data_IF_090266597724
#
_entry.id   IF_090266597724
#
_cell.length_a   1.000
_cell.length_b   1.000
_cell.length_c   1.000
_cell.angle_alpha   90.00
_cell.angle_beta   90.00
_cell.angle_gamma   90.00
#
_symmetry.space_group_name_H-M   'P 1'
#
loop_
_entity.id
_entity.type
_entity.pdbx_description
1 polymer ?
#
# COMPACT_ATOMS: atom_id res chain seq x y z
N UNK A 1 -28.70 -59.79 21.74
CA UNK A 1 -29.26 -58.63 21.60
C UNK A 1 -28.25 -57.38 22.27
N UNK A 2 -27.66 -57.38 22.07
CA UNK A 2 -26.66 -56.37 20.68
C UNK A 2 -27.59 -55.10 20.87
N UNK A 3 -26.73 -53.92 21.01
CA UNK A 3 -26.76 -52.72 19.98
C UNK A 3 -27.39 -51.77 20.84
N UNK A 4 -26.39 -50.39 21.64
CA UNK A 4 -25.38 -49.89 20.79
C UNK A 4 -25.21 -48.42 21.75
N UNK A 5 -23.74 -48.37 22.44
CA UNK A 5 -23.38 -47.28 23.25
C UNK A 5 -22.15 -46.77 22.04
N UNK A 6 -23.14 -45.85 21.12
CA UNK A 6 -22.55 -44.78 19.94
C UNK A 6 -21.32 -43.82 20.94
N UNK A 7 -20.40 -44.04 21.26
CA UNK A 7 -19.40 -43.41 22.23
C UNK A 7 -18.84 -43.06 20.47
N UNK A 8 -19.41 -40.79 20.48
CA UNK A 8 -19.41 -40.07 19.73
C UNK A 8 -17.45 -40.19 20.26
N UNK A 9 -16.46 -40.59 19.69
CA UNK A 9 -15.31 -40.23 19.36
C UNK A 9 -15.03 -39.06 18.72
N UNK A 10 -15.40 -37.62 18.95
CA UNK A 10 -14.95 -36.68 18.93
C UNK A 10 -12.95 -37.00 18.44
N UNK A 11 -13.42 -36.80 17.13
CA UNK A 11 -11.65 -36.75 16.72
C UNK A 11 -11.73 -35.40 17.20
N UNK A 12 -10.06 -35.27 17.94
CA UNK A 12 -9.82 -33.96 18.30
C UNK A 12 -9.69 -33.21 17.44
N UNK A 13 -10.64 -32.12 16.69
CA UNK A 13 -10.43 -31.14 15.97
C UNK A 13 -8.89 -30.67 15.80
N UNK A 14 -7.83 -31.60 15.00
CA UNK A 14 -6.35 -30.70 15.19
C UNK A 14 -6.71 -29.38 14.79
N UNK A 15 -6.82 -28.34 15.67
CA UNK A 15 -6.38 -27.11 15.51
C UNK A 15 -5.49 -26.81 14.28
N UNK A 16 -5.40 -26.53 12.97
CA UNK A 16 -4.38 -26.58 12.21
C UNK A 16 -3.39 -25.58 12.77
N UNK A 17 -1.78 -26.38 13.12
CA UNK A 17 -0.86 -25.31 13.16
C UNK A 17 -1.23 -23.73 12.89
N UNK A 18 -1.26 -23.05 13.77
CA UNK A 18 -1.22 -21.89 13.60
C UNK A 18 -0.18 -20.95 12.61
N UNK A 19 0.22 -21.64 11.52
CA UNK A 19 1.45 -21.06 10.81
C UNK A 19 0.82 -20.49 9.78
N UNK A 20 1.79 -19.28 9.79
CA UNK A 20 1.15 -18.09 8.81
C UNK A 20 1.44 -17.95 7.37
N UNK A 21 2.07 -19.58 7.45
CA UNK A 21 2.42 -19.44 6.14
C UNK A 21 1.31 -20.01 4.93
N UNK A 22 0.38 -21.10 5.55
CA UNK A 22 -0.99 -20.60 5.34
C UNK A 22 -1.86 -19.70 4.94
N UNK A 23 -1.66 -18.68 6.01
CA UNK A 23 -2.69 -17.62 5.85
C UNK A 23 -2.09 -16.49 4.59
N UNK A 24 -0.70 -16.26 4.73
CA UNK A 24 -0.34 -16.05 3.36
C UNK A 24 -0.77 -16.36 2.17
N UNK A 25 -0.35 -17.83 2.15
CA UNK A 25 -1.39 -18.52 0.80
C UNK A 25 -2.36 -18.38 0.72
N UNK A 26 -3.70 -18.19 1.47
CA UNK A 26 -4.82 -18.18 0.79
C UNK A 26 -5.14 -16.39 0.68
N UNK A 27 -4.66 -15.49 1.70
CA UNK A 27 -4.73 -14.19 1.66
C UNK A 27 -4.51 -13.87 0.26
N UNK A 28 -3.17 -14.38 -0.57
CA UNK A 28 -2.90 -14.01 -1.62
C UNK A 28 -3.81 -14.57 -3.06
N UNK A 29 -3.73 -15.68 -3.06
CA UNK A 29 -4.86 -16.49 -3.49
C UNK A 29 -6.22 -15.87 -3.75
N UNK A 30 -6.70 -15.35 -2.98
CA UNK A 30 -7.95 -14.67 -3.26
C UNK A 30 -7.70 -13.30 -3.89
N UNK A 31 -6.38 -12.48 -3.37
CA UNK A 31 -6.19 -11.51 -4.44
C UNK A 31 -5.97 -11.85 -5.80
N UNK A 32 -5.40 -12.33 -5.65
CA UNK A 32 -4.85 -12.88 -7.84
C UNK A 32 -6.13 -13.33 -7.79
N UNK A 33 -7.17 -13.93 -7.20
CA UNK A 33 -8.26 -14.66 -8.04
C UNK A 33 -8.96 -13.36 -8.54
N UNK A 34 -9.61 -12.40 -7.63
CA UNK A 34 -10.06 -11.82 -7.95
C UNK A 34 -9.19 -10.36 -8.79
N UNK A 35 -7.66 -10.41 -8.74
CA UNK A 35 -7.76 -9.40 -10.39
C UNK A 35 -7.72 -10.27 -11.52
N UNK A 36 -7.72 -11.79 -11.47
CA UNK A 36 -8.16 -12.29 -12.70
C UNK A 36 -9.69 -12.82 -13.03
N UNK A 37 -10.56 -12.61 -12.05
CA UNK A 37 -12.15 -13.09 -12.19
C UNK A 37 -12.68 -11.36 -12.63
N UNK A 38 -11.86 -10.36 -12.40
CA UNK A 38 -12.60 -9.20 -12.58
C UNK A 38 -11.40 -7.96 -13.63
N UNK A 39 -10.90 -8.85 -14.72
CA UNK A 39 -9.81 -7.92 -15.65
C UNK A 39 -10.53 -6.47 -16.34
N UNK A 40 -11.96 -6.23 -16.44
CA UNK A 40 -12.55 -5.38 -16.62
C UNK A 40 -11.78 -4.16 -15.75
N UNK A 41 -12.05 -4.44 -14.33
CA UNK A 41 -11.79 -3.51 -13.17
C UNK A 41 -10.21 -3.32 -13.32
N UNK A 42 -9.52 -3.94 -13.30
CA UNK A 42 -8.42 -3.92 -13.21
C UNK A 42 -7.80 -3.55 -13.69
N UNK A 43 -8.24 -3.57 -15.74
CA UNK A 43 -7.41 -2.68 -16.40
C UNK A 43 -8.22 -1.48 -16.54
N UNK A 44 -9.32 -0.63 -16.19
CA UNK A 44 -9.80 0.29 -16.02
C UNK A 44 -9.15 1.14 -14.49
N UNK A 45 -8.47 0.28 -13.62
CA UNK A 45 -8.02 1.31 -12.78
C UNK A 45 -6.49 1.20 -13.35
N UNK A 46 -6.12 0.54 -14.21
CA UNK A 46 -4.77 0.54 -14.72
C UNK A 46 -4.52 1.85 -16.32
N UNK A 47 -5.58 1.51 -16.68
CA UNK A 47 -6.05 2.50 -17.94
C UNK A 47 -6.30 4.28 -17.59
N UNK A 48 -6.85 4.37 -16.58
CA UNK A 48 -7.31 5.12 -15.64
C UNK A 48 -5.94 6.15 -15.44
N UNK A 49 -5.19 5.20 -14.34
CA UNK A 49 -3.74 5.97 -13.88
C UNK A 49 -3.02 6.27 -15.01
N UNK A 50 -2.98 5.47 -16.06
CA UNK A 50 -1.91 5.81 -18.03
C UNK A 50 -2.38 6.89 -18.61
N UNK A 51 -3.99 6.83 -18.41
CA UNK A 51 -4.10 8.21 -19.35
C UNK A 51 -4.22 9.29 -18.09
N UNK A 52 -4.37 9.05 -16.93
CA UNK A 52 -3.66 10.50 -16.00
C UNK A 52 -2.24 10.76 -16.88
N UNK A 53 -1.83 10.00 -16.70
CA UNK A 53 -0.14 10.29 -17.00
C UNK A 53 0.24 10.69 -18.63
N UNK A 54 -0.80 10.54 -19.68
CA UNK A 54 -0.69 11.18 -20.62
C UNK A 54 -1.16 12.08 -21.09
N UNK A 55 -1.99 12.55 -19.68
CA UNK A 55 -2.52 14.17 -20.08
C UNK A 55 -1.63 14.91 -19.36
N UNK A 56 -0.76 14.29 -18.08
CA UNK A 56 0.12 15.41 -17.63
C UNK A 56 1.57 15.02 -18.84
N UNK A 57 1.62 14.08 -19.21
CA UNK A 57 2.75 14.12 -20.15
C UNK A 57 2.49 15.10 -21.47
N UNK A 58 1.51 14.50 -22.74
CA UNK A 58 1.51 15.32 -23.61
C UNK A 58 0.63 16.77 -23.53
N UNK A 59 -0.08 16.78 -22.20
CA UNK A 59 -0.52 18.38 -22.23
C UNK A 59 0.22 18.95 -21.43
N UNK A 60 1.35 19.02 -20.65
CA UNK A 60 2.52 19.77 -20.29
C UNK A 60 3.33 19.72 -21.68
N UNK A 61 3.80 18.50 -22.54
CA UNK A 61 4.18 18.88 -23.91
C UNK A 61 3.98 20.16 -24.78
N UNK A 62 2.18 19.82 -24.77
CA UNK A 62 2.04 21.76 -25.51
C UNK A 62 1.79 22.44 -25.24
N UNK A 63 1.66 22.84 -23.97
CA UNK A 63 1.75 23.85 -23.18
C UNK A 63 3.25 24.85 -22.76
N UNK A 64 4.12 23.79 -22.42
CA UNK A 64 5.52 23.61 -22.25
C UNK A 64 6.82 23.86 -23.15
N UNK A 65 6.39 22.66 -23.97
CA UNK A 65 7.66 22.58 -24.69
C UNK A 65 8.59 21.98 -23.83
N UNK A 66 9.95 22.35 -24.51
CA UNK A 66 11.04 21.46 -24.37
C UNK A 66 11.09 21.52 -22.78
N UNK A 67 10.97 22.41 -22.01
CA UNK A 67 10.15 22.02 -20.51
C UNK A 67 10.05 21.03 -19.60
N UNK A 68 9.23 20.59 -20.37
CA UNK A 68 8.37 19.18 -19.66
C UNK A 68 9.42 18.45 -19.49
N UNK A 69 10.49 18.05 -20.90
CA UNK A 69 11.35 17.17 -21.06
C UNK A 69 12.20 16.99 -20.45
N UNK A 70 13.05 18.25 -19.61
CA UNK A 70 14.10 18.18 -18.71
C UNK A 70 13.36 18.36 -17.32
N UNK A 71 12.01 17.53 -17.17
CA UNK A 71 11.80 17.44 -15.66
C UNK A 71 10.88 16.21 -15.79
N UNK A 72 11.00 15.26 -17.04
CA UNK A 72 10.16 13.97 -17.37
C UNK A 72 10.74 12.80 -16.12
N UNK A 73 12.04 13.11 -15.74
CA UNK A 73 12.62 11.82 -15.04
C UNK A 73 11.58 12.12 -14.06
N UNK A 74 11.55 13.44 -13.26
CA UNK A 74 10.71 13.82 -12.10
C UNK A 74 9.63 13.16 -11.92
N UNK A 75 8.70 13.50 -12.93
CA UNK A 75 7.45 12.97 -14.05
C UNK A 75 7.00 11.61 -13.36
N UNK A 76 8.20 10.66 -14.34
CA UNK A 76 7.92 9.57 -14.32
C UNK A 76 7.89 9.24 -12.72
N UNK A 77 9.22 9.09 -12.35
CA UNK A 77 9.64 8.67 -11.01
C UNK A 77 8.48 9.03 -9.89
N UNK A 78 7.85 10.72 -9.55
CA UNK A 78 6.85 10.48 -9.47
C UNK A 78 5.50 10.04 -9.48
N UNK A 79 4.92 9.60 -10.52
CA UNK A 79 3.88 8.77 -10.78
C UNK A 79 3.78 7.49 -10.44
N UNK A 80 5.38 7.38 -10.47
CA UNK A 80 5.33 5.69 -10.14
C UNK A 80 4.96 5.44 -8.39
N UNK A 81 5.56 6.16 -7.63
CA UNK A 81 5.56 6.66 -5.95
C UNK A 81 4.59 6.92 -5.66
N UNK A 82 3.68 7.42 -6.61
CA UNK A 82 1.98 8.02 -5.95
C UNK A 82 1.21 6.78 -6.74
N UNK A 83 1.35 5.80 -7.20
CA UNK A 83 1.06 4.78 -7.36
C UNK A 83 0.93 3.68 -6.81
N UNK A 84 2.01 3.91 -6.16
CA UNK A 84 2.67 2.72 -5.02
C UNK A 84 1.80 3.25 -3.82
N UNK A 85 2.28 4.69 -3.64
CA UNK A 85 1.58 4.93 -2.08
C UNK A 85 -0.31 5.01 -2.37
N UNK A 86 -0.25 5.16 -3.48
CA UNK A 86 -2.55 4.92 -3.64
C UNK A 86 -2.54 3.53 -3.16
N UNK A 87 -2.26 2.74 -4.03
CA UNK A 87 -2.34 0.99 -3.82
C UNK A 87 -2.18 0.87 -2.91
N UNK A 88 -1.14 1.45 -1.74
CA UNK A 88 -0.90 0.77 -0.70
C UNK A 88 -1.89 0.77 0.22
N UNK A 89 -2.22 2.51 0.83
CA UNK A 89 -2.78 3.24 1.58
C UNK A 89 -4.39 2.77 1.61
N UNK A 90 -4.92 2.79 0.70
CA UNK A 90 -6.13 2.59 -0.21
C UNK A 90 -6.55 1.23 -0.31
N UNK A 91 -5.75 0.48 -0.38
CA UNK A 91 -5.73 -1.19 -0.32
C UNK A 91 -6.25 -1.81 0.57
N UNK A 92 -5.28 -1.48 1.77
CA UNK A 92 -5.93 -1.90 2.72
C UNK A 92 -7.05 -0.73 3.54
N UNK A 93 -7.29 0.19 3.63
CA UNK A 93 -8.74 0.67 4.10
C UNK A 93 -9.70 -0.12 3.60
N UNK A 94 -9.61 -0.24 2.35
CA UNK A 94 -10.83 -0.69 1.53
C UNK A 94 -11.23 -2.31 1.62
N UNK A 95 -10.13 -2.91 1.68
CA UNK A 95 -9.96 -4.68 2.86
C UNK A 95 -10.61 -4.21 3.72
N UNK A 96 -10.81 -3.81 5.06
CA UNK A 96 -11.61 -3.35 6.01
C UNK A 96 -12.72 -2.85 5.94
N UNK A 97 -13.14 -2.17 4.93
CA UNK A 97 -14.39 -1.64 4.35
C UNK A 97 -15.39 -2.64 3.81
N UNK A 98 -14.64 -3.28 3.05
CA UNK A 98 -15.49 -4.46 2.73
C UNK A 98 -15.92 -5.81 3.13
N UNK A 99 -14.59 -5.90 4.31
CA UNK A 99 -15.09 -7.08 5.32
C UNK A 99 -16.34 -6.51 6.32
N UNK A 100 -16.21 -5.42 6.21
CA UNK A 100 -17.34 -4.57 7.06
C UNK A 100 -18.83 -5.06 6.37
N UNK A 101 -18.50 -4.27 4.70
CA UNK A 101 -20.07 -4.13 4.05
C UNK A 101 -20.30 -6.32 4.19
N UNK A 102 -19.78 -6.76 3.96
CA UNK A 102 -20.11 -8.18 4.22
C UNK A 102 -20.43 -9.02 4.80
N UNK A 103 -20.55 -8.14 6.13
CA UNK A 103 -20.56 -8.73 7.31
C UNK A 103 -19.48 -9.63 8.00
N UNK A 104 -18.44 -9.80 7.18
CA UNK A 104 -17.14 -10.70 7.74
C UNK A 104 -16.42 -10.55 8.84
N UNK A 105 -16.21 -8.74 9.20
CA UNK A 105 -16.01 -8.52 10.47
C UNK A 105 -15.64 -9.56 11.85
N UNK A 106 -16.98 -10.08 12.09
CA UNK A 106 -16.95 -10.54 13.21
C UNK A 106 -16.32 -12.07 13.11
N UNK A 107 -16.42 -12.78 12.17
CA UNK A 107 -15.72 -13.82 11.26
C UNK A 107 -14.03 -14.02 11.93
N UNK A 108 -13.88 -12.78 10.83
CA UNK A 108 -12.78 -12.38 10.94
C UNK A 108 -12.12 -12.03 12.31
N UNK A 109 -12.64 -11.21 13.03
CA UNK A 109 -12.50 -11.22 14.78
C UNK A 109 -12.45 -12.59 15.61
N UNK A 110 -13.17 -13.62 15.15
CA UNK A 110 -13.06 -14.99 15.96
C UNK A 110 -12.10 -15.89 15.04
N UNK A 111 -11.10 -15.36 13.93
CA UNK A 111 -9.83 -16.44 13.14
C UNK A 111 -9.24 -16.93 14.99
N UNK A 112 -8.73 -18.03 14.05
CA UNK A 112 -7.78 -18.01 14.72
C UNK A 112 -6.28 -17.51 15.15
N UNK A 113 -6.16 -16.83 14.28
CA UNK A 113 -5.05 -15.90 13.78
C UNK A 113 -4.80 -14.46 14.59
N UNK A 114 -6.18 -14.01 14.99
CA UNK A 114 -6.55 -13.17 15.23
C UNK A 114 -6.46 -11.89 14.55
N UNK A 115 -7.14 -10.49 14.02
CA UNK A 115 -7.23 -9.68 13.91
C UNK A 115 -6.24 -8.95 13.03
N UNK A 116 -4.95 -8.68 13.89
CA UNK A 116 -4.09 -8.09 14.10
C UNK A 116 -2.87 -8.66 12.79
N UNK A 117 -3.00 -9.59 13.22
CA UNK A 117 -2.22 -10.38 12.31
C UNK A 117 -2.50 -10.80 10.75
N UNK A 118 -3.95 -10.83 10.80
CA UNK A 118 -4.49 -10.90 9.27
C UNK A 118 -4.34 -10.00 8.44
N UNK A 119 -4.39 -8.60 9.27
CA UNK A 119 -4.58 -7.33 8.69
C UNK A 119 -3.04 -6.96 8.36
N UNK A 120 -1.70 -7.46 9.10
CA UNK A 120 -0.58 -7.42 9.16
C UNK A 120 -0.03 -7.99 7.97
N UNK A 121 -0.67 -9.44 7.58
CA UNK A 121 -0.06 -10.45 6.18
C UNK A 121 -1.11 -9.73 5.13
N UNK A 122 -2.37 -9.51 5.34
CA UNK A 122 -2.94 -8.47 4.16
C UNK A 122 -2.02 -6.98 3.61
N UNK A 123 -1.57 -6.19 4.54
CA UNK A 123 -0.59 -5.15 4.45
C UNK A 123 0.58 -5.58 3.86
N UNK A 124 1.28 -6.64 3.79
CA UNK A 124 2.39 -6.84 3.27
C UNK A 124 1.99 -7.66 1.79
N UNK A 125 0.68 -8.26 1.60
CA UNK A 125 0.40 -8.65 0.57
C UNK A 125 -0.07 -7.81 -0.48
N UNK A 126 -0.62 -6.39 0.08
CA UNK A 126 -0.70 -5.39 -0.73
C UNK A 126 0.36 -4.62 -1.05
N UNK A 127 1.43 -4.64 -0.28
CA UNK A 127 2.68 -3.88 -0.93
C UNK A 127 3.40 -4.33 -2.05
N UNK A 128 3.57 -6.13 -2.10
CA UNK A 128 4.15 -6.71 -2.79
C UNK A 128 2.91 -6.47 -4.52
N UNK A 129 1.64 -6.16 -4.03
CA UNK A 129 0.76 -5.99 -5.45
C UNK A 129 1.22 -4.68 -5.39
N UNK A 130 1.63 -3.68 -4.52
CA UNK A 130 1.53 -2.38 -5.05
C UNK A 130 2.91 -2.22 -6.18
N UNK A 131 3.70 -2.97 -5.62
CA UNK A 131 4.98 -2.93 -6.32
C UNK A 131 4.95 -3.77 -8.00
N UNK A 132 3.94 -4.39 -8.06
CA UNK A 132 3.53 -5.14 -9.69
C UNK A 132 3.03 -4.00 -10.13
N UNK A 133 1.83 -3.64 -9.49
CA UNK A 133 1.40 -2.16 -9.98
C UNK A 133 2.41 -1.15 -10.65
N UNK A 134 2.69 -0.85 -9.76
CA UNK A 134 3.85 0.35 -9.37
C UNK A 134 4.62 0.16 -11.29
N UNK A 135 5.23 -1.08 -10.76
CA UNK A 135 5.98 -1.50 -12.18
C UNK A 135 5.43 -1.38 -13.31
N UNK A 136 4.38 -2.39 -13.38
CA UNK A 136 3.75 -2.14 -14.87
C UNK A 136 3.27 -1.08 -15.37
N UNK A 137 3.20 0.35 -14.22
CA UNK A 137 2.46 1.31 -14.81
C UNK A 137 3.86 2.12 -14.83
N UNK A 138 5.13 1.30 -14.10
CA UNK A 138 6.62 2.44 -14.56
C UNK A 138 7.24 1.98 -16.16
N UNK A 139 7.30 0.75 -16.58
CA UNK A 139 7.35 0.45 -17.71
C UNK A 139 6.59 0.98 -18.99
N UNK A 140 5.27 1.09 -18.69
CA UNK A 140 4.18 1.44 -19.74
C UNK A 140 4.43 2.89 -19.89
N UNK A 141 4.65 3.61 -18.54
CA UNK A 141 5.19 5.17 -19.00
C UNK A 141 6.59 5.91 -19.60
N UNK A 142 7.62 4.30 -19.50
CA UNK A 142 8.76 4.93 -20.02
C UNK A 142 8.98 4.00 -21.20
N UNK A 143 7.88 3.50 -21.62
CA UNK A 143 7.75 2.69 -23.22
C UNK A 143 7.00 3.75 -24.18
N UNK A 144 6.46 4.90 -23.28
CA UNK A 144 5.16 5.35 -23.99
C UNK A 144 6.10 6.58 -24.22
N UNK A 145 6.58 7.30 -23.14
CA UNK A 145 7.64 8.49 -23.12
C UNK A 145 9.05 8.41 -24.03
N UNK A 146 9.19 7.15 -24.04
CA UNK A 146 10.61 7.02 -24.80
C UNK A 146 12.08 7.21 -23.63
N UNK A 147 11.57 7.11 -22.59
CA UNK A 147 12.31 7.99 -21.29
C UNK A 147 12.48 6.72 -20.40
N UNK A 148 13.94 5.96 -20.63
CA UNK A 148 14.63 5.00 -19.98
C UNK A 148 15.10 5.35 -18.79
N UNK A 149 14.55 5.35 -17.62
CA UNK A 149 15.36 5.26 -16.20
C UNK A 149 16.33 4.19 -15.84
N UNK A 150 17.14 4.77 -15.06
CA UNK A 150 17.72 3.63 -14.40
C UNK A 150 16.88 3.02 -13.38
N UNK A 151 16.82 1.67 -13.39
CA UNK A 151 16.08 0.87 -12.75
C UNK A 151 17.12 -0.56 -11.82
N UNK A 152 17.72 0.04 -10.85
CA UNK A 152 18.30 -1.08 -9.82
C UNK A 152 17.14 -1.72 -9.19
N UNK A 153 16.96 -2.49 -9.33
CA UNK A 153 16.03 -3.43 -8.40
C UNK A 153 16.83 -3.20 -6.97
N UNK A 154 17.89 -3.61 -6.63
CA UNK A 154 18.59 -3.01 -5.14
C UNK A 154 18.53 -2.22 -4.89
N UNK A 155 18.52 -0.82 -5.20
CA UNK A 155 18.93 0.15 -4.71
C UNK A 155 16.73 0.86 -4.84
N UNK A 156 16.14 0.98 -5.86
CA UNK A 156 14.91 1.38 -5.81
C UNK A 156 13.72 0.30 -5.06
N UNK A 157 13.79 -0.77 -4.85
CA UNK A 157 12.66 -1.53 -4.38
C UNK A 157 13.37 -1.26 -3.09
N UNK A 158 14.32 -1.60 -2.30
CA UNK A 158 14.28 -1.31 -0.49
C UNK A 158 13.69 0.22 -0.56
N UNK A 159 14.21 1.22 -0.87
CA UNK A 159 13.72 3.17 -0.89
C UNK A 159 12.19 3.02 -1.36
N UNK A 160 11.92 2.60 -2.24
CA UNK A 160 10.50 2.66 -2.26
C UNK A 160 9.42 1.74 -1.26
N UNK A 161 10.39 0.60 -1.02
CA UNK A 161 9.83 -0.23 0.13
C UNK A 161 9.68 0.39 1.52
N UNK A 162 10.74 1.05 2.15
CA UNK A 162 10.57 2.42 3.30
C UNK A 162 9.56 3.22 2.99
N UNK A 163 9.28 4.07 1.72
CA UNK A 163 8.61 4.76 1.49
C UNK A 163 6.99 4.54 2.08
N UNK A 164 6.47 2.86 0.69
CA UNK A 164 5.29 2.65 1.15
C UNK A 164 5.44 2.29 2.14
N UNK A 165 6.51 1.63 3.07
CA UNK A 165 5.79 1.14 4.66
C UNK A 165 5.24 2.55 5.64
N UNK A 166 5.75 3.60 5.51
CA UNK A 166 4.96 4.92 6.11
C UNK A 166 3.86 5.26 6.09
N UNK A 167 3.61 4.78 4.68
CA UNK A 167 1.96 5.16 3.65
C UNK A 167 1.12 3.91 4.35
N UNK A 168 1.74 2.86 4.36
CA UNK A 168 1.04 1.53 5.18
C UNK A 168 0.56 2.40 6.92
N UNK A 169 1.27 2.79 7.18
CA UNK A 169 0.95 3.19 8.58
C UNK A 169 -0.06 3.81 8.46
N UNK A 170 -0.16 5.02 7.56
CA UNK A 170 -1.78 5.94 7.22
C UNK A 170 -2.89 4.91 7.27
N UNK A 171 -2.42 4.07 5.98
CA UNK A 171 -3.76 3.16 5.71
C UNK A 171 -4.17 2.44 6.81
N UNK A 172 -3.61 2.14 7.98
CA UNK A 172 -3.71 1.35 9.05
C UNK A 172 -4.50 2.29 10.00
N UNK A 173 -3.91 3.38 10.27
CA UNK A 173 -4.84 4.41 11.05
C UNK A 173 -6.14 4.56 10.18
N UNK A 174 -6.49 4.57 8.35
CA UNK A 174 -7.71 4.94 7.62
C UNK A 174 -8.47 3.63 8.62
N UNK A 175 -7.95 2.47 7.89
CA UNK A 175 -8.56 0.96 8.59
C UNK A 175 -9.30 1.29 9.67
N UNK A 176 -8.15 1.24 10.74
CA UNK A 176 -9.24 1.80 12.25
C UNK A 176 -10.16 2.41 12.37
N UNK A 177 -10.26 3.68 11.55
CA UNK A 177 -11.16 4.52 11.43
C UNK A 177 -12.23 3.92 10.31
N UNK A 178 -12.25 2.95 9.46
CA UNK A 178 -13.09 2.51 8.78
C UNK A 178 -14.19 1.65 9.65
N UNK A 179 -13.66 1.14 11.01
CA UNK A 179 -14.18 -0.09 11.36
C UNK A 179 -15.12 0.91 12.41
N UNK A 180 -14.79 2.40 12.58
CA UNK A 180 -15.72 3.05 13.48
C UNK A 180 -16.59 3.75 12.59
N UNK A 181 -16.23 4.65 11.64
CA UNK A 181 -16.74 5.51 10.97
C UNK A 181 -17.10 4.62 9.63
N UNK A 182 -18.10 4.72 9.20
CA UNK A 182 -18.69 3.98 8.27
C UNK A 182 -18.66 4.45 6.37
N UNK A 183 -18.83 5.73 6.29
CA UNK A 183 -18.36 6.09 5.00
C UNK A 183 -16.70 7.11 5.39
N UNK A 184 -15.68 6.65 4.99
CA UNK A 184 -14.06 7.40 4.55
C UNK A 184 -13.99 7.30 3.05
N UNK A 185 -14.66 7.62 2.22
CA UNK A 185 -14.43 7.84 1.18
C UNK A 185 -13.59 9.39 0.45
N UNK A 186 -14.14 9.79 0.94
CA UNK A 186 -14.03 11.33 0.73
C UNK A 186 -12.82 11.47 1.72
N UNK A 187 -12.62 11.23 2.61
CA UNK A 187 -11.60 11.04 3.61
C UNK A 187 -10.09 10.75 2.89
N UNK A 188 -9.93 8.97 1.87
CA UNK A 188 -9.37 8.67 1.12
C UNK A 188 -9.23 9.86 -0.05
N UNK A 189 -9.78 10.35 -0.82
CA UNK A 189 -10.16 11.57 -1.65
C UNK A 189 -8.24 12.39 -1.36
N UNK A 190 -8.80 12.88 -0.29
CA UNK A 190 -7.91 14.18 0.42
C UNK A 190 -6.69 13.42 0.63
N UNK A 191 -6.31 12.58 1.42
CA UNK A 191 -5.19 12.10 1.33
C UNK A 191 -4.46 11.84 0.00
N UNK A 192 -5.16 11.21 -0.76
CA UNK A 192 -4.07 11.35 -2.02
C UNK A 192 -4.12 12.57 -2.93
N UNK A 193 -4.90 13.11 -3.01
CA UNK A 193 -4.24 14.96 -3.30
C UNK A 193 -3.20 15.70 -2.79
N UNK A 194 -3.13 15.12 -1.10
CA UNK A 194 -2.16 15.40 0.48
C UNK A 194 -0.63 14.54 -0.30
N UNK A 195 -0.62 13.40 -1.24
CA UNK A 195 0.31 12.51 -1.52
C UNK A 195 1.25 13.26 -2.73
N UNK A 196 0.08 13.88 -3.55
CA UNK A 196 0.80 14.97 -4.85
C UNK A 196 2.13 15.94 -3.68
N UNK A 197 1.61 16.34 -3.49
CA UNK A 197 2.57 17.64 -3.21
C UNK A 197 3.74 17.05 -2.59
N UNK A 198 3.36 15.69 -1.16
CA UNK A 198 4.74 15.56 -0.72
C UNK A 198 5.74 14.93 -1.66
N UNK A 199 5.38 13.85 -2.47
CA UNK A 199 5.87 13.64 -3.43
C UNK A 199 6.63 14.47 -4.35
N UNK A 200 6.41 15.25 -4.58
CA UNK A 200 6.89 16.82 -5.65
C UNK A 200 7.53 17.54 -4.50
N UNK A 201 7.40 17.43 -3.55
CA UNK A 201 8.26 18.09 -2.43
C UNK A 201 9.49 18.33 -2.86
N UNK A 202 10.71 19.80 -2.70
CA UNK A 202 11.90 19.57 -3.04
C UNK A 202 12.50 19.61 -1.26
N UNK A 203 12.70 18.29 -1.24
CA UNK A 203 13.35 17.98 0.27
C UNK A 203 14.81 18.57 0.41
N UNK A 204 15.42 18.69 -0.85
CA UNK A 204 16.87 19.36 -0.59
C UNK A 204 16.92 20.51 -0.65
N UNK A 205 16.25 21.39 -0.06
CA UNK A 205 16.06 22.49 0.20
C UNK A 205 15.63 22.74 1.40
N UNK A 206 14.89 21.89 2.32
CA UNK A 206 13.71 22.30 3.37
C UNK A 206 13.80 20.87 4.38
N UNK A 207 14.72 21.22 5.53
CA UNK A 207 15.20 19.82 6.50
C UNK A 207 14.41 19.40 7.07
N UNK A 208 13.21 20.16 7.43
CA UNK A 208 12.21 19.75 8.22
C UNK A 208 11.61 18.83 7.04
N UNK A 209 11.49 18.70 5.89
CA UNK A 209 10.38 17.90 5.32
C UNK A 209 11.18 16.46 4.93
N UNK A 210 12.50 16.06 5.56
CA UNK A 210 12.82 14.60 6.06
C UNK A 210 12.46 13.85 6.91
N UNK A 211 11.28 14.63 7.69
CA UNK A 211 10.42 14.05 8.96
C UNK A 211 8.87 13.39 7.77
N UNK A 212 8.75 13.89 6.43
CA UNK A 212 7.93 13.67 5.86
C UNK A 212 8.25 12.32 5.06
N UNK A 213 8.49 10.72 5.64
CA UNK A 213 9.17 9.99 4.83
C UNK A 213 8.67 9.55 3.34
N UNK A 214 7.25 10.42 3.31
CA UNK A 214 6.71 9.81 1.63
C UNK A 214 7.62 10.77 0.85
N UNK A 215 7.92 12.57 1.45
CA UNK A 215 8.86 13.31 0.87
C UNK A 215 10.45 12.93 -0.08
N UNK A 216 10.66 12.57 1.54
CA UNK A 216 11.82 12.01 1.97
C UNK A 216 12.53 10.60 0.83
N UNK A 217 11.61 9.97 1.28
CA UNK A 217 12.14 8.68 0.23
C UNK A 217 11.97 8.89 -1.38
N UNK A 218 10.93 9.99 -1.34
CA UNK A 218 10.36 10.11 -3.01
C UNK A 218 11.43 10.84 -3.76
N UNK A 219 11.71 12.07 -2.66
CA UNK A 219 13.32 12.21 -3.08
C UNK A 219 14.24 11.16 -3.51
N UNK A 220 15.10 10.74 -2.60
CA UNK A 220 15.88 9.58 -2.42
C UNK A 220 15.82 8.56 -3.59
N UNK A 221 14.64 7.84 -3.93
CA UNK A 221 14.02 7.57 -5.36
C UNK A 221 14.51 8.20 -6.48
N UNK A 222 13.98 9.23 -6.35
CA UNK A 222 14.24 10.23 -7.98
C UNK A 222 16.01 10.14 -7.70
N UNK A 223 16.66 10.52 -6.99
CA UNK A 223 17.83 10.86 -7.18
C UNK A 223 18.46 9.36 -7.56
N UNK A 224 18.35 8.36 -7.06
CA UNK A 224 18.41 6.86 -7.64
C UNK A 224 18.42 6.33 -9.21
N UNK A 225 16.70 6.56 -9.44
CA UNK A 225 16.55 6.60 -10.71
C UNK A 225 17.04 7.66 -11.76
N UNK A 226 17.19 8.98 -11.93
CA UNK A 226 17.30 10.15 -12.30
C UNK A 226 18.95 9.84 -12.66
N UNK A 227 19.49 9.41 -11.47
CA UNK A 227 21.36 10.13 -11.17
C UNK A 227 21.81 8.74 -11.27
N UNK A 228 21.33 7.56 -11.11
CA UNK A 228 22.04 6.11 -11.33
C UNK A 228 22.76 5.91 -10.11
N UNK A 229 22.19 6.43 -8.87
CA UNK A 229 23.17 6.18 -7.88
C UNK A 229 22.52 5.34 -7.13
N UNK A 230 23.68 4.58 -6.80
CA UNK A 230 23.31 3.02 -5.98
C UNK A 230 22.90 3.22 -4.58
N UNK A 231 22.21 2.39 -3.69
CA UNK A 231 22.08 2.57 -2.55
C UNK A 231 23.27 2.82 -1.21
N UNK A 232 23.90 2.11 -1.57
CA UNK A 232 25.70 2.53 -0.83
C UNK A 232 26.18 3.46 -1.37
N UNK A 233 26.02 3.92 -2.61
CA UNK A 233 26.46 5.84 -2.49
C UNK A 233 25.37 6.86 -1.85
N UNK A 234 24.77 6.38 -1.59
CA UNK A 234 23.54 7.43 -0.81
C UNK A 234 24.15 7.74 0.46
N UNK A 235 23.94 8.73 1.14
CA UNK A 235 24.66 9.25 2.59
C UNK A 235 23.64 8.00 3.76
N UNK A 236 24.49 7.79 4.40
CA UNK A 236 23.71 6.54 5.17
C UNK A 236 22.76 7.06 6.70
N UNK A 237 23.14 8.53 6.51
CA UNK A 237 22.27 9.50 7.54
C UNK A 237 20.98 9.76 7.02
N UNK A 238 20.88 9.88 5.91
CA UNK A 238 19.61 9.72 5.11
C UNK A 238 19.16 8.96 5.16
N UNK A 239 19.48 7.60 4.50
CA UNK A 239 18.99 6.22 4.89
C UNK A 239 18.66 5.88 6.39
N UNK A 240 19.41 6.53 7.30
CA UNK A 240 18.78 6.04 8.51
C UNK A 240 17.64 6.75 8.94
N UNK A 241 17.95 8.04 8.53
CA UNK A 241 16.43 8.84 8.71
C UNK A 241 15.40 8.39 8.18
N UNK A 242 15.23 8.09 7.16
CA UNK A 242 13.93 7.11 6.45
C UNK A 242 13.75 6.26 6.98
N UNK A 243 14.43 5.37 7.24
CA UNK A 243 14.10 3.69 7.90
C UNK A 243 13.83 3.93 9.30
N UNK A 244 14.09 4.96 10.10
CA UNK A 244 13.75 5.61 11.55
C UNK A 244 12.21 6.11 11.33
N UNK A 245 11.76 6.72 10.90
CA UNK A 245 10.73 7.64 10.51
C UNK A 245 10.08 6.53 9.96
N UNK A 246 9.74 6.11 8.70
CA UNK A 246 9.34 5.51 8.34
C UNK A 246 9.00 3.91 9.07
N UNK A 247 9.66 3.44 9.73
CA UNK A 247 9.33 2.58 10.54
C UNK A 247 8.19 3.54 12.03
N UNK A 248 8.57 4.58 12.47
CA UNK A 248 7.69 5.21 13.52
C UNK A 248 6.57 5.59 12.87
N UNK A 249 6.24 6.02 11.45
CA UNK A 249 4.63 6.61 11.17
C UNK A 249 3.94 5.14 10.79
N UNK A 250 4.78 3.70 10.28
CA UNK A 250 4.23 2.49 10.50
C UNK A 250 3.52 1.51 11.79
N UNK A 251 4.37 1.74 12.63
CA UNK A 251 3.77 1.89 14.22
C UNK A 251 3.06 2.61 14.66
N UNK A 252 3.29 4.13 14.93
CA UNK A 252 2.36 4.94 15.06
C UNK A 252 0.73 4.29 14.53
N UNK A 253 0.78 4.29 13.04
CA UNK A 253 -0.51 3.59 12.34
C UNK A 253 -1.13 2.73 12.95
N UNK A 254 -0.09 1.25 12.87
CA UNK A 254 -0.95 0.23 13.61
C UNK A 254 -1.33 0.00 15.29
N UNK A 255 -0.40 1.02 15.64
CA UNK A 255 -0.89 1.31 17.23
C UNK A 255 -2.72 1.89 17.25
N UNK A 256 -2.95 3.04 16.33
CA UNK A 256 -3.87 3.82 15.96
C UNK A 256 -4.94 2.81 15.35
N UNK A 257 -4.46 2.14 14.72
CA UNK A 257 -5.71 0.70 14.36
C UNK A 257 -6.06 -0.37 15.21
N UNK A 258 -4.92 -0.13 16.31
CA UNK A 258 -5.61 -1.38 17.07
C UNK A 258 -6.06 -1.01 18.28
N UNK A 259 -6.05 0.64 18.56
CA UNK A 259 -6.84 1.16 19.58
C UNK A 259 -8.26 1.59 18.87
N UNK A 260 -8.31 1.85 17.62
CA UNK A 260 -9.47 2.19 17.33
C UNK A 260 -10.49 0.25 16.88
N UNK A 261 -9.63 -0.59 16.73
CA UNK A 261 -10.12 -2.07 16.56
C UNK A 261 -10.61 -2.65 18.09
N UNK A 262 -10.06 -2.01 18.96
CA UNK A 262 -10.36 -2.22 20.51
C UNK A 262 -11.76 -1.56 20.88
N UNK A 263 -11.99 -0.37 20.52
CA UNK A 263 -13.06 0.86 20.97
C UNK A 263 -14.07 -0.10 19.57
N UNK A 264 -14.06 -0.02 18.75
CA UNK A 264 -15.44 -0.76 17.57
C UNK A 264 -15.83 -2.24 18.22
N UNK A 265 -15.05 -2.99 19.23
CA UNK A 265 -15.44 -4.14 19.41
C UNK A 265 -15.91 -3.89 20.85
N UNK A 266 -15.39 -2.76 21.98
CA UNK A 266 -16.15 -2.27 23.13
C UNK A 266 -17.66 -2.00 22.96
N UNK A 267 -18.09 -0.80 21.78
CA UNK A 267 -19.21 -0.68 21.02
C UNK A 267 -19.83 -1.38 20.30
N UNK A 268 -19.52 -2.59 20.17
CA UNK A 268 -20.56 -3.20 19.08
C UNK A 268 -20.85 -2.88 17.83
N UNK A 269 -20.15 -1.99 17.17
CA UNK A 269 -20.00 -1.92 15.77
C UNK A 269 -19.50 -2.61 14.69
N UNK A 270 -19.05 -3.95 14.98
CA UNK A 270 -18.78 -4.91 14.09
C UNK A 270 -19.89 -5.71 13.65
N UNK A 271 -20.75 -6.06 13.98
CA UNK A 271 -22.45 -6.33 13.46
C UNK A 271 -23.17 -5.64 12.44
N UNK A 272 -23.29 -4.36 13.18
CA UNK A 272 -24.21 -3.85 12.39
C UNK A 272 -23.56 -2.65 11.15
N UNK A 273 -23.56 -3.19 9.84
CA UNK A 273 -23.46 -2.70 8.66
C UNK A 273 -24.30 -1.66 7.91
#
# INVERSE_FOLDING_TARGET
MSDGTRRDSGVPVSIPDSSIFPLLWVVARKQVVLLLRYPLSTLSRFLTMLIFFLVVFFGGQAVAGPAITDTLDGIIVGFFLFTLAITAYSGLAWNVTREAQWGTLERLFMSPYGFGTVMGVKAAINVCLSFLWGAALLFAMMGISGRWLTFDVVTVVPLAALTVASVIGIGFCFAGLALVYKRLENLFQLVQFGFVPLIAAPVGGLEWLKLFPVAHGSYLTRVAMSDGVRLWELPASELAILTVVSVAYLLAGYYCFVLASRKARREGLLGHY
#
